data_IF_307465248995
#
_entry.id   IF_307465248995
#
_cell.length_a   1.000
_cell.length_b   1.000
_cell.length_c   1.000
_cell.angle_alpha   90.00
_cell.angle_beta   90.00
_cell.angle_gamma   90.00
#
_symmetry.space_group_name_H-M   'P 1'
#
loop_
_entity.id
_entity.type
_entity.pdbx_description
1 polymer ?
#
# COMPACT_ATOMS: atom_id res chain seq x y z
N UNK A 1 2.13 -8.56 -53.97
CA UNK A 1 2.45 -8.08 -53.04
C UNK A 1 2.28 -8.53 -51.74
N UNK A 2 2.77 -9.42 -50.68
CA UNK A 2 2.27 -10.09 -49.42
C UNK A 2 2.29 -8.71 -48.68
N UNK A 3 1.86 -8.62 -47.77
CA UNK A 3 1.37 -7.48 -46.32
C UNK A 3 2.14 -8.58 -45.05
N UNK A 4 3.50 -8.46 -45.09
CA UNK A 4 4.13 -8.85 -43.54
C UNK A 4 3.39 -8.21 -42.61
N UNK A 5 2.61 -8.33 -41.76
CA UNK A 5 1.99 -8.72 -40.42
C UNK A 5 3.43 -9.02 -40.14
N UNK A 6 3.73 -7.76 -39.04
CA UNK A 6 4.80 -7.96 -38.22
C UNK A 6 3.92 -8.32 -37.16
N UNK A 7 3.37 -9.25 -36.52
CA UNK A 7 3.96 -9.26 -35.34
C UNK A 7 4.68 -9.17 -34.46
N UNK A 8 4.39 -7.75 -33.41
CA UNK A 8 5.15 -7.74 -32.44
C UNK A 8 5.10 -8.67 -31.33
N UNK A 9 5.67 -9.69 -31.48
CA UNK A 9 5.97 -10.54 -30.27
C UNK A 9 7.00 -9.85 -29.76
N UNK A 10 7.00 -9.69 -28.16
CA UNK A 10 7.79 -9.51 -27.53
C UNK A 10 8.28 -8.38 -26.15
N UNK A 11 7.40 -8.33 -25.95
CA UNK A 11 7.98 -7.72 -24.46
C UNK A 11 7.13 -8.61 -23.28
N UNK A 12 7.72 -9.45 -22.60
CA UNK A 12 7.13 -10.32 -21.15
C UNK A 12 7.28 -9.14 -19.72
N UNK A 13 6.52 -8.32 -19.85
CA UNK A 13 6.40 -7.19 -19.02
C UNK A 13 6.34 -8.00 -17.93
N UNK A 14 7.15 -7.88 -16.94
CA UNK A 14 7.52 -8.52 -15.69
C UNK A 14 6.20 -8.90 -14.90
N UNK A 15 5.70 -10.30 -14.94
CA UNK A 15 4.98 -11.07 -14.05
C UNK A 15 4.64 -10.13 -12.29
N UNK A 16 6.16 -10.47 -11.71
CA UNK A 16 6.03 -9.45 -10.72
C UNK A 16 6.24 -7.85 -10.28
N UNK A 17 6.37 -7.69 -11.77
CA UNK A 17 6.38 -6.21 -11.64
C UNK A 17 4.74 -5.71 -11.53
N UNK A 18 3.72 -6.64 -12.51
CA UNK A 18 2.35 -6.62 -12.10
C UNK A 18 2.32 -5.97 -10.67
N UNK A 19 2.66 -7.37 -10.22
CA UNK A 19 1.84 -7.85 -9.10
C UNK A 19 2.94 -7.11 -7.69
N UNK A 20 3.48 -6.33 -7.78
CA UNK A 20 4.64 -5.42 -7.17
C UNK A 20 3.79 -3.91 -7.33
N UNK A 21 3.27 -3.71 -8.81
CA UNK A 21 2.68 -2.58 -8.64
C UNK A 21 0.99 -2.82 -7.87
N UNK A 22 0.08 -3.71 -8.12
CA UNK A 22 -1.10 -3.83 -8.06
C UNK A 22 -0.87 -3.56 -6.25
N UNK A 23 0.17 -4.65 -5.33
CA UNK A 23 0.54 -4.27 -4.58
C UNK A 23 0.82 -2.36 -3.86
N UNK A 24 1.67 -1.95 -4.53
CA UNK A 24 2.05 -0.79 -3.87
C UNK A 24 0.76 0.10 -4.37
N UNK A 25 -0.06 0.13 -4.88
CA UNK A 25 -1.34 0.70 -5.35
C UNK A 25 -2.45 0.47 -4.08
N UNK A 26 -2.32 -1.06 -3.68
CA UNK A 26 -3.06 -1.45 -2.55
C UNK A 26 -2.56 -1.02 -0.75
N UNK A 27 -1.27 -0.52 -1.34
CA UNK A 27 -0.71 -0.11 0.01
C UNK A 27 -1.04 1.58 0.30
N UNK A 28 -0.78 2.60 -1.13
CA UNK A 28 -1.52 3.56 -1.23
C UNK A 28 -2.70 4.04 -1.54
N UNK A 29 -3.70 2.72 -0.65
CA UNK A 29 -5.23 2.69 -0.72
C UNK A 29 -5.93 3.40 -1.52
N UNK A 30 -5.46 2.85 -2.72
CA UNK A 30 -6.13 3.06 -3.96
C UNK A 30 -7.50 2.94 -4.60
N UNK A 31 -7.85 2.21 -3.74
CA UNK A 31 -9.13 1.40 -3.74
C UNK A 31 -10.11 2.01 -2.59
N UNK A 32 -9.80 3.12 -2.05
CA UNK A 32 -10.65 4.13 -1.03
C UNK A 32 -10.78 5.09 -1.66
N UNK A 33 -10.61 5.76 -2.92
CA UNK A 33 -11.07 6.77 -3.46
C UNK A 33 -12.35 7.64 -3.29
N UNK A 34 -13.22 6.92 -2.54
CA UNK A 34 -14.74 7.25 -2.14
C UNK A 34 -14.21 8.33 -0.67
N UNK A 35 -12.91 8.24 -0.14
CA UNK A 35 -12.80 9.05 1.34
C UNK A 35 -12.41 9.74 0.98
N UNK A 36 -13.59 11.39 1.03
CA UNK A 36 -12.31 12.56 1.13
C UNK A 36 -12.54 13.57 2.18
N UNK A 37 -11.91 12.68 3.45
CA UNK A 37 -11.77 13.84 4.64
C UNK A 37 -10.14 13.10 5.25
N UNK A 38 -9.64 14.29 5.92
CA UNK A 38 -8.12 14.11 6.48
C UNK A 38 -7.30 13.51 5.91
N UNK A 39 -6.48 13.02 6.05
CA UNK A 39 -5.33 12.46 5.14
C UNK A 39 -5.41 11.90 3.78
N UNK A 40 -6.68 11.05 3.71
CA UNK A 40 -7.39 10.87 2.34
C UNK A 40 -7.50 11.76 1.34
N UNK A 41 -7.65 13.27 1.73
CA UNK A 41 -7.76 14.43 0.58
C UNK A 41 -6.46 14.56 0.19
N UNK A 42 -5.40 14.19 0.70
CA UNK A 42 -3.99 14.75 0.48
C UNK A 42 -3.77 13.46 -0.47
N UNK A 43 -3.98 12.32 -0.13
CA UNK A 43 -3.97 10.90 -0.83
C UNK A 43 -4.36 11.29 -2.10
N UNK A 44 -5.76 11.60 -2.17
CA UNK A 44 -6.21 11.87 -3.34
C UNK A 44 -5.71 13.07 -4.17
N UNK A 45 -5.72 13.72 -3.66
CA UNK A 45 -4.78 14.95 -4.48
C UNK A 45 -3.84 14.70 -5.06
N UNK A 46 -2.68 13.39 -4.38
CA UNK A 46 -1.68 13.26 -4.97
C UNK A 46 -1.81 12.23 -5.83
N UNK A 47 -3.21 11.73 -5.71
CA UNK A 47 -3.35 9.94 -6.47
C UNK A 47 -2.74 10.11 -7.99
N UNK A 48 -2.92 11.30 -8.84
CA UNK A 48 -2.10 11.06 -10.35
C UNK A 48 -1.13 11.10 -10.27
N UNK A 49 -0.42 11.69 -9.33
CA UNK A 49 1.15 11.87 -9.30
C UNK A 49 1.37 10.44 -8.93
N UNK A 50 0.66 9.43 -7.84
CA UNK A 50 1.34 8.34 -7.46
C UNK A 50 1.07 7.59 -8.49
N UNK A 51 0.06 7.53 -9.13
CA UNK A 51 -0.43 6.40 -10.36
C UNK A 51 0.42 6.76 -11.42
N UNK A 52 0.62 8.46 -11.94
CA UNK A 52 1.58 8.42 -12.50
C UNK A 52 3.40 7.41 -12.59
N UNK A 53 3.80 7.41 -11.61
CA UNK A 53 4.79 7.02 -10.60
C UNK A 53 4.55 5.75 -11.00
N UNK A 54 3.61 5.15 -10.63
CA UNK A 54 3.72 3.48 -11.00
C UNK A 54 3.64 2.97 -12.32
N UNK A 55 2.95 3.52 -13.12
CA UNK A 55 2.35 3.06 -14.26
C UNK A 55 3.33 3.78 -15.65
N UNK A 56 4.29 4.77 -15.17
CA UNK A 56 4.79 5.25 -16.47
C UNK A 56 6.63 5.33 -15.53
N UNK A 57 7.25 5.82 -14.46
CA UNK A 57 8.10 6.68 -14.01
C UNK A 57 8.94 5.19 -13.32
N UNK A 58 8.07 3.90 -12.62
CA UNK A 58 8.85 3.24 -11.43
C UNK A 58 9.90 2.29 -12.68
N UNK A 59 9.15 1.69 -13.65
CA UNK A 59 9.89 0.91 -13.95
C UNK A 59 11.22 1.61 -15.17
N UNK A 60 11.33 2.79 -16.10
CA UNK A 60 12.21 2.96 -16.42
C UNK A 60 13.77 3.49 -14.96
N UNK A 61 12.80 4.10 -14.01
CA UNK A 61 14.19 4.13 -12.75
C UNK A 61 14.31 2.77 -12.54
N UNK A 62 13.74 1.51 -12.23
CA UNK A 62 14.49 0.29 -11.98
C UNK A 62 15.30 -0.11 -12.84
N UNK A 63 15.18 0.27 -14.33
CA UNK A 63 16.26 -0.23 -15.28
C UNK A 63 17.35 0.54 -15.34
N UNK A 64 17.15 2.10 -15.24
CA UNK A 64 18.52 2.86 -14.84
C UNK A 64 19.18 2.75 -13.39
N UNK A 65 18.67 2.60 -12.70
CA UNK A 65 19.24 1.85 -11.08
C UNK A 65 20.07 0.14 -11.56
N UNK A 66 19.33 -0.44 -12.22
CA UNK A 66 19.72 -1.66 -12.27
C UNK A 66 21.15 -1.35 -13.38
N UNK A 67 20.90 -0.62 -13.81
CA UNK A 67 22.06 -0.41 -15.35
C UNK A 67 23.06 0.00 -14.49
N UNK A 68 22.99 1.31 -13.36
CA UNK A 68 24.18 1.64 -13.10
C UNK A 68 24.54 0.96 -12.11
N UNK A 69 24.22 0.06 -11.33
CA UNK A 69 24.96 -1.09 -10.52
C UNK A 69 25.72 -2.42 -11.46
N UNK A 70 25.10 -2.81 -12.78
CA UNK A 70 25.59 -3.31 -13.74
C UNK A 70 27.24 -2.35 -14.23
N UNK A 71 27.02 -1.23 -14.76
CA UNK A 71 28.44 -0.46 -14.82
C UNK A 71 29.27 -0.38 -14.07
N UNK A 72 28.83 -0.04 -12.99
CA UNK A 72 29.70 -0.29 -11.48
C UNK A 72 30.68 -1.75 -11.17
N UNK A 73 29.84 -2.24 -11.42
CA UNK A 73 30.49 -4.15 -11.37
C UNK A 73 31.15 -4.41 -12.66
N UNK A 74 30.83 -3.77 -13.89
CA UNK A 74 31.69 -4.29 -14.88
C UNK A 74 32.54 -3.27 -15.28
N UNK A 75 32.93 -2.07 -14.43
CA UNK A 75 34.19 -1.34 -14.18
C UNK A 75 35.30 -1.98 -13.34
N UNK A 76 34.32 -2.83 -11.90
CA UNK A 76 35.49 -2.79 -10.94
C UNK A 76 35.93 -3.88 -11.39
N UNK A 77 35.19 -5.33 -12.71
CA UNK A 77 36.15 -6.06 -13.26
C UNK A 77 36.80 -5.86 -13.76
N UNK A 78 37.16 -4.56 -14.88
CA UNK A 78 37.88 -4.06 -15.82
C UNK A 78 39.32 -3.62 -14.76
N UNK A 79 38.84 -3.08 -13.98
CA UNK A 79 40.21 -2.38 -13.02
C UNK A 79 40.68 -3.85 -12.65
N UNK A 80 39.81 -4.91 -11.78
CA UNK A 80 40.78 -6.05 -11.07
C UNK A 80 41.65 -6.73 -12.41
N UNK A 81 40.75 -6.72 -13.94
CA UNK A 81 41.47 -7.71 -14.84
C UNK A 81 42.87 -6.93 -15.30
N UNK A 82 42.79 -5.44 -15.50
CA UNK A 82 44.20 -4.90 -15.76
C UNK A 82 45.07 -4.91 -14.36
N UNK A 83 44.62 -5.48 -13.21
CA UNK A 83 45.63 -5.62 -12.12
C UNK A 83 46.02 -6.60 -12.25
N UNK A 84 45.66 -7.45 -12.68
CA UNK A 84 45.77 -9.06 -12.55
C UNK A 84 46.49 -9.20 -13.46
N UNK A 85 46.41 -8.65 -15.27
CA UNK A 85 47.32 -8.72 -16.14
C UNK A 85 48.77 -7.99 -16.07
N UNK A 86 48.61 -7.11 -15.34
CA UNK A 86 49.97 -6.39 -14.84
C UNK A 86 50.79 -7.36 -13.93
N UNK A 87 50.12 -7.89 -13.10
CA UNK A 87 51.13 -9.20 -11.97
C UNK A 87 51.21 -9.77 -12.89
N UNK A 88 50.62 -10.68 -13.52
CA UNK A 88 51.27 -11.96 -14.09
C UNK A 88 51.81 -11.10 -15.53
N UNK A 89 52.44 -10.57 -16.30
CA UNK A 89 53.15 -9.92 -17.15
C UNK A 89 54.01 -10.02 -16.06
N UNK A 90 54.29 -9.24 -15.27
CA UNK A 90 55.66 -8.70 -14.17
C UNK A 90 56.04 -9.87 -13.67
N UNK A 91 55.81 -11.25 -13.11
CA UNK A 91 55.62 -12.60 -12.96
C UNK A 91 56.24 -13.11 -14.32
N UNK A 92 56.03 -12.67 -15.22
CA UNK A 92 56.57 -13.04 -16.21
C UNK A 92 55.65 -14.68 -16.68
N UNK A 93 54.50 -14.43 -16.13
CA UNK A 93 53.36 -15.47 -16.82
C UNK A 93 52.69 -14.99 -17.72
N UNK A 94 51.89 -16.14 -18.83
CA UNK A 94 51.25 -15.23 -19.40
C UNK A 94 49.84 -15.29 -19.13
N UNK A 95 48.95 -14.15 -19.07
CA UNK A 95 47.91 -14.10 -18.56
C UNK A 95 46.95 -15.39 -19.03
N UNK A 96 46.83 -15.77 -20.32
CA UNK A 96 46.00 -16.83 -20.59
C UNK A 96 46.53 -18.51 -19.79
N UNK A 97 47.54 -18.30 -19.37
CA UNK A 97 48.16 -19.87 -18.50
C UNK A 97 47.32 -19.48 -16.94
N UNK A 98 46.33 -18.59 -16.60
CA UNK A 98 45.96 -17.88 -15.30
C UNK A 98 44.49 -18.72 -15.47
N UNK A 99 44.13 -19.76 -14.25
CA UNK A 99 42.67 -20.15 -14.03
C UNK A 99 41.86 -18.71 -14.03
N UNK A 100 42.49 -18.06 -12.54
CA UNK A 100 41.80 -17.21 -12.27
C UNK A 100 41.95 -15.69 -13.76
N UNK A 101 42.57 -15.65 -14.39
CA UNK A 101 42.71 -14.59 -15.44
C UNK A 101 41.34 -15.19 -16.30
N UNK A 102 41.44 -15.74 -16.74
CA UNK A 102 40.04 -16.90 -17.63
C UNK A 102 38.94 -16.66 -17.42
N UNK A 103 38.89 -17.22 -15.97
CA UNK A 103 37.49 -16.94 -15.27
C UNK A 103 36.96 -15.70 -15.09
N UNK A 104 38.00 -14.57 -14.38
CA UNK A 104 37.67 -13.26 -14.90
C UNK A 104 37.05 -12.28 -15.84
N UNK A 105 37.63 -12.53 -16.95
CA UNK A 105 37.46 -12.36 -18.09
C UNK A 105 36.44 -12.52 -18.85
N UNK A 106 36.13 -14.47 -18.35
CA UNK A 106 34.75 -14.71 -19.09
C UNK A 106 33.48 -14.06 -18.17
N UNK A 107 33.82 -13.56 -16.92
CA UNK A 107 32.91 -12.92 -16.24
C UNK A 107 32.47 -11.75 -16.52
N UNK A 108 33.50 -11.00 -17.33
CA UNK A 108 33.73 -9.85 -17.81
C UNK A 108 32.53 -9.49 -19.16
N UNK A 109 32.73 -10.63 -19.84
CA UNK A 109 32.51 -11.00 -20.97
C UNK A 109 31.19 -10.88 -21.17
N UNK A 110 30.54 -11.60 -20.26
CA UNK A 110 29.41 -12.19 -19.63
C UNK A 110 28.61 -10.45 -19.46
N UNK A 111 27.40 -10.50 -20.23
CA UNK A 111 26.75 -9.25 -20.13
C UNK A 111 25.51 -9.53 -18.94
N UNK A 112 25.44 -8.75 -17.54
CA UNK A 112 24.20 -9.00 -16.99
C UNK A 112 23.06 -9.41 -17.32
N UNK A 113 22.75 -9.93 -17.26
CA UNK A 113 20.21 -10.12 -17.58
C UNK A 113 19.75 -8.73 -16.78
N UNK A 114 20.31 -7.95 -16.95
CA UNK A 114 19.22 -7.09 -16.22
C UNK A 114 17.65 -7.21 -16.40
N UNK A 115 17.06 -8.04 -17.10
CA UNK A 115 15.50 -8.53 -17.06
C UNK A 115 15.04 -9.38 -16.20
N UNK A 116 16.43 -10.86 -15.79
CA UNK A 116 16.20 -11.38 -14.84
C UNK A 116 16.22 -10.68 -13.60
N UNK A 117 17.06 -10.02 -13.46
CA UNK A 117 17.70 -9.66 -12.17
C UNK A 117 16.19 -8.33 -11.88
N UNK A 118 15.74 -7.65 -12.22
CA UNK A 118 14.57 -7.02 -12.40
C UNK A 118 13.01 -7.76 -12.69
N UNK A 119 13.20 -9.02 -12.32
CA UNK A 119 11.86 -9.83 -12.30
C UNK A 119 12.05 -10.51 -11.00
N UNK A 120 13.72 -10.86 -10.59
CA UNK A 120 13.81 -10.93 -8.71
C UNK A 120 13.51 -10.29 -8.07
N UNK A 121 14.19 -9.10 -8.16
CA UNK A 121 14.06 -8.07 -7.48
C UNK A 121 12.51 -7.63 -7.36
N UNK A 122 12.06 -7.72 -8.57
CA UNK A 122 10.30 -7.54 -7.73
C UNK A 122 9.69 -8.29 -7.23
N UNK A 123 10.01 -9.53 -7.18
CA UNK A 123 9.69 -11.11 -6.82
C UNK A 123 9.81 -10.75 -4.90
N UNK A 124 11.10 -10.35 -4.92
CA UNK A 124 11.47 -10.08 -3.83
C UNK A 124 11.09 -9.10 -2.91
N UNK A 125 10.70 -7.84 -3.72
CA UNK A 125 9.85 -6.73 -3.20
C UNK A 125 8.16 -7.08 -3.01
N UNK A 126 7.94 -7.53 -3.69
CA UNK A 126 6.27 -8.48 -3.48
C UNK A 126 6.40 -9.12 -1.99
N UNK A 127 7.17 -10.35 -2.14
CA UNK A 127 7.59 -11.26 -1.01
C UNK A 127 7.55 -9.96 0.68
N UNK A 128 8.25 -8.95 0.47
CA UNK A 128 9.22 -8.37 1.72
C UNK A 128 7.57 -7.75 1.93
N UNK A 129 7.02 -7.18 1.16
CA UNK A 129 5.61 -6.46 1.48
C UNK A 129 4.50 -7.20 1.79
N UNK A 130 4.06 -8.21 1.59
CA UNK A 130 3.58 -9.35 1.60
C UNK A 130 3.67 -9.65 3.14
N UNK A 131 4.51 -9.85 2.92
CA UNK A 131 5.08 -10.22 4.93
C UNK A 131 5.06 -9.88 6.28
N UNK A 132 5.64 -8.61 5.60
CA UNK A 132 5.95 -7.45 6.83
C UNK A 132 4.91 -6.59 7.22
N UNK A 133 4.19 -5.83 5.56
CA UNK A 133 3.33 -4.68 5.86
C UNK A 133 1.84 -5.34 6.38
N UNK A 134 1.19 -4.87 7.16
CA UNK A 134 -0.22 -4.55 7.59
C UNK A 134 -0.93 -3.52 8.19
N UNK A 135 -1.21 -2.86 7.66
CA UNK A 135 -2.64 -2.25 8.00
C UNK A 135 -1.64 -0.75 8.24
N UNK A 136 -0.84 -0.22 7.10
CA UNK A 136 -0.27 0.98 7.33
C UNK A 136 1.05 0.75 8.34
N UNK A 137 1.38 0.00 9.01
CA UNK A 137 2.46 -0.82 9.27
C UNK A 137 3.84 -1.78 9.25
N UNK A 138 4.60 -1.55 9.99
CA UNK A 138 5.63 -3.24 9.09
C UNK A 138 5.64 -3.22 10.41
N UNK A 139 4.89 -4.75 10.44
CA UNK A 139 4.83 -5.88 11.40
C UNK A 139 5.66 -6.88 11.34
N UNK A 140 6.45 -7.42 11.86
CA UNK A 140 6.92 -9.13 11.71
C UNK A 140 5.88 -9.97 12.48
N UNK A 141 5.28 -10.20 11.18
CA UNK A 141 3.92 -11.39 11.21
C UNK A 141 4.50 -12.42 11.25
N UNK A 142 4.61 -13.03 12.61
CA UNK A 142 4.70 -14.67 13.12
C UNK A 142 3.61 -15.63 12.11
N UNK A 143 3.86 -15.53 11.01
CA UNK A 143 2.78 -17.15 9.96
C UNK A 143 3.57 -18.55 10.31
N UNK A 144 2.95 -18.78 11.22
CA UNK A 144 3.97 -20.57 11.25
C UNK A 144 2.63 -20.96 10.58
N UNK A 145 2.80 -22.25 10.22
CA UNK A 145 2.23 -23.30 9.40
C UNK A 145 1.44 -23.93 10.82
N UNK A 146 0.89 -24.70 10.47
CA UNK A 146 0.21 -25.85 11.49
C UNK A 146 0.99 -26.87 11.56
N UNK A 147 1.45 -27.05 12.78
CA UNK A 147 2.15 -28.15 13.31
C UNK A 147 3.85 -27.74 13.21
N UNK A 148 4.09 -26.59 13.48
CA UNK A 148 5.57 -26.29 13.67
C UNK A 148 5.75 -25.48 15.30
N UNK A 149 6.84 -26.46 16.06
CA UNK A 149 7.15 -26.27 17.75
C UNK A 149 8.18 -25.05 17.37
N UNK A 150 7.67 -24.01 17.61
CA UNK A 150 8.51 -23.08 17.51
C UNK A 150 9.37 -22.60 18.79
N UNK A 151 10.78 -22.85 18.84
CA UNK A 151 11.73 -22.36 19.51
C UNK A 151 12.18 -20.86 19.04
N UNK A 152 11.97 -19.97 20.53
CA UNK A 152 11.74 -18.79 20.42
C UNK A 152 13.69 -18.26 19.67
N UNK A 153 13.61 -17.67 17.98
CA UNK A 153 14.42 -16.99 17.55
C UNK A 153 15.89 -17.92 17.04
N UNK A 154 16.13 -18.25 15.77
CA UNK A 154 17.25 -18.44 15.06
C UNK A 154 17.60 -17.33 14.72
N UNK A 155 17.24 -16.01 14.80
CA UNK A 155 18.40 -14.45 13.88
C UNK A 155 18.43 -14.69 12.57
N UNK A 156 17.21 -15.32 11.76
CA UNK A 156 16.84 -14.79 10.46
C UNK A 156 15.82 -13.65 10.45
N UNK A 157 15.38 -12.88 11.50
CA UNK A 157 14.56 -11.57 11.67
C UNK A 157 14.92 -10.47 11.66
N UNK A 158 14.39 -9.45 10.35
CA UNK A 158 14.84 -8.03 10.22
C UNK A 158 13.98 -7.42 11.32
N UNK A 159 14.07 -7.00 12.01
CA UNK A 159 13.31 -6.11 13.71
C UNK A 159 13.60 -4.90 13.18
N UNK A 160 12.41 -4.28 12.34
CA UNK A 160 12.40 -2.87 11.90
C UNK A 160 11.76 -1.92 13.17
N UNK A 161 12.72 -0.95 13.36
CA UNK A 161 13.01 0.20 14.20
C UNK A 161 13.00 1.49 14.07
N UNK A 162 11.54 2.04 13.95
CA UNK A 162 11.50 3.77 13.41
C UNK A 162 11.13 4.53 14.22
N UNK A 163 11.26 6.19 14.64
CA UNK A 163 10.97 6.84 15.74
C UNK A 163 10.02 6.73 16.57
N UNK A 164 8.58 6.28 15.42
CA UNK A 164 7.68 6.50 16.34
C UNK A 164 6.91 4.62 16.06
N UNK A 165 8.08 3.97 16.02
CA UNK A 165 7.65 2.24 16.01
C UNK A 165 6.47 2.10 17.45
N UNK A 166 6.25 2.86 18.63
CA UNK A 166 5.36 1.91 19.66
C UNK A 166 4.25 3.36 19.47
N UNK A 167 4.00 4.59 18.58
CA UNK A 167 3.09 5.28 18.33
C UNK A 167 2.35 4.55 17.00
N UNK A 168 1.37 3.73 17.78
CA UNK A 168 0.60 3.20 16.76
C UNK A 168 -0.55 4.74 16.83
N UNK A 169 -1.61 4.94 15.71
CA UNK A 169 -2.73 6.04 15.43
C UNK A 169 -1.90 7.74 14.92
N UNK A 170 -1.99 7.82 13.72
CA UNK A 170 -2.88 9.06 13.75
C UNK A 170 -4.45 8.93 14.60
N UNK A 171 -4.44 10.20 15.76
CA UNK A 171 -5.98 9.38 16.46
C UNK A 171 -7.11 9.76 15.88
N UNK A 172 -7.63 8.67 15.46
CA UNK A 172 -8.72 8.76 14.41
C UNK A 172 -10.14 9.30 14.86
N UNK A 173 -10.22 9.31 15.98
CA UNK A 173 -11.32 10.12 16.84
C UNK A 173 -11.15 11.74 16.94
N UNK A 174 -9.28 12.29 16.66
CA UNK A 174 -9.61 13.56 16.04
C UNK A 174 -9.87 13.98 14.65
N UNK A 175 -9.45 13.23 13.74
CA UNK A 175 -9.77 12.98 12.19
C UNK A 175 -10.77 12.58 11.46
N UNK A 176 -11.30 11.93 12.51
CA UNK A 176 -12.76 10.88 11.79
C UNK A 176 -14.50 11.43 12.23
N UNK A 177 -13.98 12.65 12.98
CA UNK A 177 -15.44 13.27 13.72
C UNK A 177 -16.47 13.30 12.57
N UNK A 178 -15.90 13.91 11.71
CA UNK A 178 -17.23 14.23 10.57
C UNK A 178 -16.62 13.80 8.99
N UNK A 179 -17.54 12.78 8.74
CA UNK A 179 -17.86 12.38 6.92
C UNK A 179 -18.94 12.96 6.36
N UNK A 180 -18.82 13.56 4.95
CA UNK A 180 -19.76 14.31 4.33
C UNK A 180 -19.65 13.44 2.96
N UNK A 181 -21.17 12.78 2.65
CA UNK A 181 -21.37 12.50 0.81
C UNK A 181 -22.07 12.76 0.37
N UNK A 182 -22.17 13.40 -0.82
CA UNK A 182 -23.13 13.71 -2.05
C UNK A 182 -24.26 12.37 -2.39
N UNK A 183 -25.39 12.65 -2.03
CA UNK A 183 -26.31 11.97 -2.44
C UNK A 183 -26.68 12.60 -4.40
N UNK A 184 -26.70 11.27 -5.15
CA UNK A 184 -27.05 11.86 -6.68
C UNK A 184 -28.00 12.59 -6.89
N UNK A 185 -28.87 13.45 -6.05
CA UNK A 185 -29.77 14.58 -6.17
C UNK A 185 -28.95 15.47 -5.70
N UNK A 186 -27.90 15.66 -5.44
CA UNK A 186 -27.19 17.29 -5.22
C UNK A 186 -27.16 17.20 -3.55
N UNK A 187 -27.86 16.00 -2.97
CA UNK A 187 -28.01 16.57 -1.69
C UNK A 187 -26.73 16.28 -0.39
N UNK A 188 -26.17 16.63 0.62
CA UNK A 188 -25.28 16.15 1.79
C UNK A 188 -25.77 15.53 2.92
N UNK A 189 -24.96 14.13 3.20
CA UNK A 189 -25.25 13.47 4.15
C UNK A 189 -24.20 13.59 5.03
N UNK A 190 -24.48 13.84 6.14
CA UNK A 190 -23.14 13.79 7.32
C UNK A 190 -22.98 12.98 8.22
N UNK A 191 -21.99 11.96 8.52
CA UNK A 191 -21.43 10.83 9.32
C UNK A 191 -21.25 12.10 10.79
N UNK A 192 -21.48 12.26 11.64
CA UNK A 192 -20.81 13.16 12.54
C UNK A 192 -20.62 11.81 13.87
N UNK A 193 -19.54 12.15 14.70
CA UNK A 193 -19.10 11.44 15.84
C UNK A 193 -19.77 12.53 17.61
N UNK A 194 -20.42 12.35 18.36
CA UNK A 194 -20.62 12.79 19.16
C UNK A 194 -19.47 12.58 20.12
N UNK A 195 -19.18 14.05 20.80
CA UNK A 195 -17.79 14.35 21.25
C UNK A 195 -17.33 13.47 22.70
N UNK A 196 -18.63 12.86 23.08
CA UNK A 196 -18.64 12.25 24.67
C UNK A 196 -17.71 10.98 24.41
N UNK A 197 -16.41 10.47 23.82
CA UNK A 197 -15.73 9.50 24.32
C UNK A 197 -14.04 9.93 24.00
N UNK A 198 -13.23 11.37 23.82
CA UNK A 198 -12.18 10.96 23.64
C UNK A 198 -11.27 10.14 24.63
N UNK A 199 -11.02 9.15 24.58
CA UNK A 199 -9.32 8.59 25.02
C UNK A 199 -8.87 9.06 26.27
N UNK A 200 -8.86 9.35 27.58
CA UNK A 200 -8.05 9.48 28.28
C UNK A 200 -7.02 7.87 28.49
N UNK A 201 -6.25 8.88 27.97
CA UNK A 201 -4.63 7.51 28.30
C UNK A 201 -4.70 6.51 27.39
N UNK A 202 -2.99 6.36 26.45
CA UNK A 202 -2.61 6.04 25.63
C UNK A 202 -1.91 4.18 25.71
N UNK A 203 -2.69 3.53 26.73
CA UNK A 203 -2.47 2.12 26.29
C UNK A 203 -4.04 1.06 25.82
N UNK A 204 -3.44 0.34 24.93
CA UNK A 204 -4.38 -0.31 24.32
C UNK A 204 -4.45 -1.75 26.05
N UNK A 205 -6.12 -1.68 25.95
CA UNK A 205 -6.95 -2.60 26.80
C UNK A 205 -5.93 -4.03 26.03
N UNK A 206 -5.78 -5.14 26.84
CA UNK A 206 -5.32 -6.25 26.76
C UNK A 206 -6.53 -7.17 26.72
N UNK A 207 -7.29 -6.42 27.12
CA UNK A 207 -8.96 -7.08 26.95
C UNK A 207 -10.01 -6.60 26.00
N UNK A 208 -10.39 -7.91 25.17
CA UNK A 208 -11.36 -7.79 23.82
C UNK A 208 -11.93 -6.92 23.93
N UNK A 209 -12.20 -5.61 24.35
CA UNK A 209 -13.12 -4.52 24.14
C UNK A 209 -12.09 -3.60 23.47
N UNK A 210 -12.40 -3.78 21.86
CA UNK A 210 -12.00 -3.24 21.18
C UNK A 210 -13.36 -1.93 20.81
N UNK A 211 -12.91 -0.79 20.44
CA UNK A 211 -13.39 0.84 20.25
C UNK A 211 -13.75 -0.24 18.72
N UNK A 212 -15.54 0.70 18.75
CA UNK A 212 -16.22 0.32 17.55
C UNK A 212 -16.59 1.81 17.45
N UNK A 213 -17.38 2.56 16.36
CA UNK A 213 -17.75 3.05 15.80
C UNK A 213 -19.30 2.25 15.97
N UNK A 214 -20.48 3.08 17.07
CA UNK A 214 -21.65 2.58 17.33
C UNK A 214 -22.49 3.82 17.04
N UNK A 215 -23.66 3.44 16.60
CA UNK A 215 -24.99 4.48 16.22
C UNK A 215 -25.30 4.72 17.70
N UNK A 216 -25.69 6.21 17.72
CA UNK A 216 -26.10 6.69 18.98
C UNK A 216 -27.50 6.17 19.32
N UNK A 217 -27.96 6.30 20.46
CA UNK A 217 -29.43 5.98 20.84
C UNK A 217 -30.13 6.55 20.63
N UNK A 218 -29.74 7.96 20.48
CA UNK A 218 -30.71 9.48 21.16
C UNK A 218 -30.44 10.06 19.81
N UNK A 219 -30.89 11.01 18.86
CA UNK A 219 -30.73 11.66 17.86
C UNK A 219 -29.96 11.41 17.05
N UNK A 220 -29.99 9.74 16.64
CA UNK A 220 -29.40 9.11 15.44
C UNK A 220 -29.20 9.95 14.67
N UNK A 221 -30.28 10.55 13.98
CA UNK A 221 -30.60 10.96 12.35
C UNK A 221 -31.24 12.60 12.87
N UNK A 222 -30.98 12.85 12.31
CA UNK A 222 -31.55 14.86 12.07
C UNK A 222 -31.57 15.66 10.95
N UNK A 223 -32.40 16.09 10.30
CA UNK A 223 -32.28 16.80 9.04
C UNK A 223 -32.26 18.20 9.41
N UNK A 224 -31.27 18.54 9.26
CA UNK A 224 -30.46 20.11 9.62
C UNK A 224 -29.95 20.84 8.37
N UNK A 225 -30.85 21.98 7.59
CA UNK A 225 -30.35 22.78 6.84
C UNK A 225 -29.95 22.41 5.40
N UNK A 226 -31.55 21.10 5.42
CA UNK A 226 -31.51 20.44 4.15
C UNK A 226 -30.18 19.44 3.91
N UNK A 227 -29.76 19.16 5.20
CA UNK A 227 -28.60 18.15 4.85
C UNK A 227 -29.32 16.85 5.95
N UNK A 228 -28.90 15.72 5.48
CA UNK A 228 -28.68 14.59 6.98
C UNK A 228 -27.82 14.27 7.29
N UNK A 229 -28.30 14.30 9.37
CA UNK A 229 -27.33 14.25 9.73
C UNK A 229 -27.75 12.61 10.60
N UNK A 230 -26.22 11.79 10.58
CA UNK A 230 -26.26 10.84 10.79
C UNK A 230 -25.16 10.59 11.92
N UNK A 231 -25.73 10.22 13.34
CA UNK A 231 -24.46 10.41 14.85
C UNK A 231 -24.38 8.93 15.03
N UNK A 232 -22.82 9.44 15.16
CA UNK A 232 -22.09 7.74 15.91
C UNK A 232 -21.61 8.36 17.16
N UNK A 233 -21.46 7.29 18.25
CA UNK A 233 -20.13 6.89 19.35
C UNK A 233 -19.21 6.08 18.79
N UNK A 234 -17.77 6.36 19.44
CA UNK A 234 -16.97 5.52 19.36
C UNK A 234 -16.39 5.38 20.88
N UNK A 235 -16.62 4.11 21.10
CA UNK A 235 -16.97 3.25 22.77
C UNK A 235 -16.65 1.86 22.22
N UNK A 236 -16.42 1.36 23.52
CA UNK A 236 -15.84 -0.48 23.41
C UNK A 236 -17.01 -1.08 23.13
N UNK A 237 -17.74 -2.23 22.29
CA UNK A 237 -18.33 -2.91 22.48
C UNK A 237 -17.78 -4.37 23.40
N UNK A 238 -18.30 -4.30 24.12
CA UNK A 238 -17.93 -5.73 25.24
C UNK A 238 -18.73 -6.83 24.35
N UNK A 239 -19.68 -6.87 23.53
CA UNK A 239 -20.26 -8.01 22.78
C UNK A 239 -18.93 -8.49 21.89
N UNK A 240 -18.01 -8.20 21.50
CA UNK A 240 -16.99 -8.47 20.52
C UNK A 240 -17.95 -8.44 18.83
N UNK A 241 -18.99 -7.75 18.45
CA UNK A 241 -19.63 -7.81 17.19
C UNK A 241 -18.83 -7.05 15.99
N UNK A 242 -18.85 -7.66 15.08
CA UNK A 242 -18.08 -7.63 13.54
C UNK A 242 -18.72 -6.34 13.05
N UNK A 243 -17.31 -5.53 12.68
CA UNK A 243 -17.76 -4.31 11.67
C UNK A 243 -19.39 -4.57 11.03
N UNK A 244 -19.09 -5.59 10.53
CA UNK A 244 -20.28 -5.69 9.16
C UNK A 244 -21.19 -6.04 10.02
N UNK A 245 -21.36 -6.30 10.86
CA UNK A 245 -23.00 -6.81 12.05
C UNK A 245 -23.06 -5.18 12.40
N UNK A 246 -22.26 -4.63 12.75
CA UNK A 246 -22.99 -3.09 12.85
C UNK A 246 -23.12 -2.43 12.08
N UNK A 247 -22.30 -2.72 11.05
CA UNK A 247 -22.76 -1.80 9.97
C UNK A 247 -24.65 -1.87 9.59
N UNK A 248 -24.63 -3.24 9.37
CA UNK A 248 -25.44 -4.12 9.19
C UNK A 248 -26.85 -3.22 10.20
N UNK A 249 -27.02 -3.37 11.22
CA UNK A 249 -27.19 -3.10 12.14
C UNK A 249 -27.99 -1.29 12.23
N UNK A 250 -27.24 -0.45 11.74
CA UNK A 250 -26.84 1.10 11.75
C UNK A 250 -27.70 0.80 10.43
N UNK A 251 -27.74 0.53 9.34
CA UNK A 251 -28.45 1.02 8.22
C UNK A 251 -29.99 0.36 8.28
N UNK A 252 -30.17 -0.70 8.86
CA UNK A 252 -31.44 -0.53 9.28
C UNK A 252 -32.42 0.16 10.19
N UNK A 253 -31.57 0.63 11.10
CA UNK A 253 -32.28 1.72 12.38
C UNK A 253 -31.83 3.23 11.94
N UNK A 254 -31.14 3.42 10.78
CA UNK A 254 -31.10 4.89 10.17
C UNK A 254 -32.52 4.73 9.24
N UNK A 255 -31.93 3.62 8.50
CA UNK A 255 -33.92 3.77 7.04
C UNK A 255 -35.12 3.87 7.73
N UNK A 256 -35.49 3.21 9.31
CA UNK A 256 -36.22 3.16 10.08
C UNK A 256 -36.73 4.52 11.04
N UNK A 257 -35.55 5.00 10.51
CA UNK A 257 -35.78 6.85 11.13
C UNK A 257 -37.07 7.35 10.51
N UNK A 258 -37.48 8.46 11.42
CA UNK A 258 -38.67 9.15 10.43
C UNK A 258 -37.81 10.39 9.55
N UNK A 259 -36.92 10.34 9.92
CA UNK A 259 -35.91 11.69 9.35
C UNK A 259 -35.39 11.03 8.10
N UNK A 260 -35.37 9.79 7.68
CA UNK A 260 -35.28 9.68 6.78
C UNK A 260 -36.42 9.29 5.62
N UNK A 261 -37.23 9.83 5.99
CA UNK A 261 -37.97 8.88 5.05
C UNK A 261 -38.14 9.79 4.04
N UNK A 262 -38.06 10.94 3.83
CA UNK A 262 -37.57 12.05 2.73
C UNK A 262 -36.27 11.55 1.74
N UNK A 263 -35.65 10.86 2.45
CA UNK A 263 -34.12 10.40 1.75
C UNK A 263 -34.07 9.40 1.46
N UNK A 264 -35.00 8.41 1.87
CA UNK A 264 -34.97 6.73 1.05
C UNK A 264 -35.18 6.54 -0.56
N UNK A 265 -35.87 7.44 -1.27
CA UNK A 265 -35.51 7.52 -2.29
C UNK A 265 -33.76 7.97 -3.78
N UNK A 266 -33.30 9.01 -2.66
CA UNK A 266 -32.40 9.08 -2.84
C UNK A 266 -30.83 8.12 -2.30
N UNK A 267 -30.84 8.10 -0.77
CA UNK A 267 -30.17 7.03 -0.60
C UNK A 267 -30.08 5.54 -1.14
N UNK A 268 -31.54 5.08 -1.99
CA UNK A 268 -31.20 3.97 -2.81
C UNK A 268 -30.34 3.86 -3.93
N UNK A 269 -30.12 5.35 -4.50
CA UNK A 269 -29.64 5.30 -5.97
C UNK A 269 -28.22 4.97 -5.49
N UNK A 270 -27.51 4.79 -6.26
CA UNK A 270 -25.91 3.92 -6.78
C UNK A 270 -25.44 5.70 -6.49
N UNK A 271 -24.22 5.33 -5.56
CA UNK A 271 -23.11 6.60 -5.05
C UNK A 271 -22.26 6.19 -6.66
N UNK A 272 -22.17 7.18 -7.84
CA UNK A 272 -21.18 7.01 -8.79
C UNK A 272 -20.21 7.80 -7.89
N UNK A 273 -18.87 7.07 -7.78
CA UNK A 273 -17.23 7.32 -7.01
C UNK A 273 -16.82 8.05 -8.05
N UNK A 274 -17.57 9.26 -9.14
CA UNK A 274 -16.86 10.44 -9.57
C UNK A 274 -17.16 11.50 -8.76
N UNK A 275 -16.57 11.70 -7.79
CA UNK A 275 -16.44 13.19 -6.92
C UNK A 275 -15.34 14.35 -8.11
N UNK A 276 -15.63 14.26 -9.20
CA UNK A 276 -14.79 14.92 -9.65
C UNK A 276 -15.24 16.10 -9.88
N UNK A 277 -14.95 16.80 -8.55
CA UNK A 277 -15.20 18.32 -8.44
C UNK A 277 -14.31 19.03 -9.63
N UNK A 278 -14.41 19.16 -10.57
CA UNK A 278 -13.76 20.22 -11.09
C UNK A 278 -13.84 21.70 -10.67
N UNK A 279 -12.29 22.45 -10.50
CA UNK A 279 -11.92 23.46 -9.63
C UNK A 279 -12.85 24.61 -9.86
N UNK A 280 -12.94 25.21 -8.51
CA UNK A 280 -13.57 26.63 -8.33
C UNK A 280 -12.30 27.05 -9.15
N UNK A 281 -12.46 28.41 -9.93
CA UNK A 281 -12.06 29.35 -10.66
C UNK A 281 -10.49 30.21 -9.49
#
# INVERSE_FOLDING_TARGET
>A
MVETEVEARGQPSGENLRRLRTLLAELFMFDRADLDFGIYRIMNLRRKEIGRFLDHDLLPQVHEALGMVAAGERHAAEVELRTLERELRDDGIDPQASRRFRELEARYEVQPDLASTEEEVCGHLVTFFRRYYKEGDFISLRRYKEDVYAIPYEGEEVKLHWANADQHYVKSAEHFRDYTFLVPDGRRVHFKLVEASTETNNNRSQNSNEWRFILTDKDRVAEQGGELVVRFEYRPDPDGRKRDELNAESVEQVLADPATADWKGALAQDVRPDGATEPLA
#
